data_IF_565818684891
#
_entry.id   IF_565818684891
#
_cell.length_a   1.000
_cell.length_b   1.000
_cell.length_c   1.000
_cell.angle_alpha   90.00
_cell.angle_beta   90.00
_cell.angle_gamma   90.00
#
_symmetry.space_group_name_H-M   'P 1'
#
loop_
_entity.id
_entity.type
_entity.pdbx_description
1 polymer ?
#
# COMPACT_ATOMS: atom_id res chain seq x y z
N UNK A 1 33.96 0.89 12.77
CA UNK A 1 32.70 -0.20 12.12
C UNK A 1 31.66 -0.31 12.86
N UNK A 2 30.58 0.49 12.94
CA UNK A 2 29.40 0.67 13.89
C UNK A 2 28.15 -0.15 13.15
N UNK A 3 27.75 -1.56 14.50
CA UNK A 3 26.79 -2.47 13.76
C UNK A 3 25.30 -1.58 14.73
N UNK A 4 24.83 -0.97 13.05
CA UNK A 4 23.20 -0.28 13.88
C UNK A 4 22.54 -1.67 13.68
N UNK A 5 22.09 -1.10 15.12
CA UNK A 5 20.72 -2.72 15.78
C UNK A 5 20.41 -3.04 14.75
N UNK A 6 20.23 -4.26 14.37
CA UNK A 6 18.88 -4.79 13.75
C UNK A 6 17.44 -4.91 14.36
N UNK A 7 16.79 -4.22 13.61
CA UNK A 7 15.21 -4.56 14.02
C UNK A 7 14.55 -4.24 12.15
N UNK A 8 15.35 -3.81 11.20
CA UNK A 8 14.49 -3.78 9.68
C UNK A 8 13.88 -2.13 9.69
N UNK A 9 14.08 -1.34 10.68
CA UNK A 9 13.77 0.35 10.72
C UNK A 9 14.29 1.11 10.10
N UNK A 10 15.24 0.99 9.25
CA UNK A 10 16.19 1.67 8.00
C UNK A 10 15.82 1.10 7.26
N UNK A 11 15.17 0.89 5.60
CA UNK A 11 15.30 0.35 4.23
C UNK A 11 16.75 0.80 3.71
N UNK A 12 17.82 -0.41 3.44
CA UNK A 12 18.70 0.63 2.39
C UNK A 12 17.86 1.06 1.06
N UNK A 13 18.16 2.03 0.97
CA UNK A 13 18.18 1.80 -0.83
C UNK A 13 18.88 1.42 -1.64
N UNK A 14 20.23 1.43 -1.35
CA UNK A 14 21.07 0.38 -2.52
C UNK A 14 21.46 -1.04 -1.65
N UNK A 15 20.71 -1.64 -0.90
CA UNK A 15 21.66 -2.73 -0.47
C UNK A 15 20.20 -3.84 -0.83
N UNK A 16 20.58 -4.99 -0.72
CA UNK A 16 19.36 -6.27 -0.52
C UNK A 16 18.63 -6.11 0.71
N UNK A 17 17.28 -6.45 1.04
CA UNK A 17 16.38 -6.60 1.50
C UNK A 17 16.64 -7.55 1.78
N UNK A 18 17.21 -8.14 3.12
CA UNK A 18 16.97 -9.22 4.04
C UNK A 18 15.38 -9.20 4.90
N UNK A 19 14.38 -10.62 3.87
CA UNK A 19 13.29 -10.95 4.75
C UNK A 19 13.35 -11.64 6.01
N UNK A 20 12.50 -10.83 7.02
CA UNK A 20 12.79 -11.93 8.41
C UNK A 20 11.65 -13.14 8.02
N UNK A 21 11.47 -14.05 9.15
CA UNK A 21 10.88 -14.98 9.26
C UNK A 21 9.07 -14.44 9.28
N UNK A 22 9.02 -13.71 9.78
CA UNK A 22 7.59 -12.83 9.39
C UNK A 22 7.16 -11.53 8.67
N UNK A 23 8.11 -11.74 7.61
CA UNK A 23 7.57 -11.20 6.11
C UNK A 23 6.91 -12.16 5.32
N UNK A 24 5.46 -11.63 5.40
CA UNK A 24 4.32 -11.81 4.51
C UNK A 24 4.27 -11.49 3.00
N UNK A 25 3.98 -12.75 2.51
CA UNK A 25 3.48 -12.10 0.62
C UNK A 25 2.23 -11.65 0.61
N UNK A 26 1.62 -10.64 0.57
CA UNK A 26 0.09 -10.32 0.56
C UNK A 26 -0.11 -9.76 -0.52
N UNK A 27 -1.22 -10.37 -1.12
CA UNK A 27 -1.94 -10.32 -2.71
C UNK A 27 -3.46 -9.83 -2.67
N UNK A 28 -3.55 -9.12 -3.34
CA UNK A 28 -5.22 -8.20 -3.32
C UNK A 28 -5.37 -8.81 -5.02
N UNK A 29 -6.38 -9.31 -4.88
CA UNK A 29 -7.18 -10.34 -5.91
C UNK A 29 -8.58 -10.17 -6.24
N UNK A 30 -8.90 -10.55 -7.44
CA UNK A 30 -10.60 -10.52 -7.61
C UNK A 30 -10.99 -11.90 -6.72
N UNK A 31 -11.79 -11.07 -6.28
CA UNK A 31 -12.67 -12.77 -5.19
C UNK A 31 -13.03 -13.58 -6.11
N UNK A 32 -13.45 -13.56 -7.37
CA UNK A 32 -13.40 -15.17 -8.17
C UNK A 32 -12.43 -15.56 -8.70
N UNK A 33 -11.01 -14.70 -8.57
CA UNK A 33 -9.63 -15.63 -9.04
C UNK A 33 -9.02 -16.22 -7.38
N UNK A 34 -9.72 -15.92 -6.50
CA UNK A 34 -9.04 -16.61 -5.03
C UNK A 34 -8.51 -17.90 -5.16
N UNK A 35 -9.40 -18.84 -5.76
CA UNK A 35 -8.96 -20.75 -6.36
C UNK A 35 -7.68 -20.76 -6.67
N UNK A 36 -7.84 -19.84 -8.15
CA UNK A 36 -6.34 -19.65 -9.17
C UNK A 36 -5.04 -18.97 -7.90
N UNK A 37 -5.14 -18.38 -7.20
CA UNK A 37 -4.45 -18.15 -6.39
C UNK A 37 -3.59 -18.75 -5.17
N UNK A 38 -4.52 -19.60 -4.84
CA UNK A 38 -3.97 -21.01 -3.92
C UNK A 38 -2.97 -21.52 -4.71
N UNK A 39 -3.22 -21.92 -5.80
CA UNK A 39 -2.36 -22.51 -7.04
C UNK A 39 -0.70 -21.92 -7.55
N UNK A 40 -0.37 -21.11 -5.92
CA UNK A 40 0.79 -20.79 -6.28
C UNK A 40 1.13 -21.39 -4.79
N UNK A 41 0.29 -21.76 -3.84
CA UNK A 41 0.91 -22.73 -3.02
C UNK A 41 2.24 -23.57 -3.19
N UNK A 42 3.30 -23.52 -2.30
CA UNK A 42 4.53 -24.25 -2.43
C UNK A 42 5.25 -24.15 -4.31
N UNK A 43 4.94 -23.28 -4.79
CA UNK A 43 5.78 -22.70 -5.63
C UNK A 43 7.18 -22.02 -5.67
N UNK A 44 7.88 -22.38 -6.40
CA UNK A 44 9.58 -21.39 -6.11
C UNK A 44 9.20 -20.45 -7.05
N UNK A 45 8.97 -19.25 -6.53
CA UNK A 45 9.54 -17.55 -7.55
C UNK A 45 11.23 -17.38 -7.30
N UNK A 46 11.26 -16.99 -8.43
CA UNK A 46 12.91 -16.77 -8.42
C UNK A 46 12.73 -14.90 -8.50
N UNK A 47 13.34 -14.21 -7.61
CA UNK A 47 13.30 -12.58 -6.96
C UNK A 47 14.55 -12.17 -7.22
N UNK A 48 15.25 -11.05 -8.00
CA UNK A 48 16.62 -11.13 -7.88
C UNK A 48 17.69 -11.99 -7.70
N UNK A 49 17.22 -13.14 -8.59
CA UNK A 49 18.25 -14.37 -8.09
C UNK A 49 18.03 -15.25 -7.31
N UNK A 50 17.22 -14.46 -5.89
CA UNK A 50 17.33 -15.34 -5.11
C UNK A 50 15.79 -16.38 -4.90
N UNK A 51 15.84 -17.22 -4.20
CA UNK A 51 14.44 -18.64 -4.10
C UNK A 51 13.96 -18.07 -2.80
N UNK A 52 12.59 -18.02 -3.14
CA UNK A 52 11.04 -17.75 -2.31
C UNK A 52 10.21 -19.07 -2.60
N UNK A 53 9.98 -19.95 -1.73
CA UNK A 53 9.24 -20.76 -1.88
C UNK A 53 7.44 -19.75 -0.94
N UNK A 54 6.61 -20.20 -2.16
CA UNK A 54 5.09 -19.26 -1.08
C UNK A 54 4.26 -20.52 -0.50
N UNK A 55 4.63 -20.26 1.20
CA UNK A 55 3.57 -21.17 2.22
C UNK A 55 2.20 -20.84 1.82
N UNK A 56 1.63 -21.92 2.60
CA UNK A 56 0.02 -22.05 2.57
C UNK A 56 -0.34 -20.48 2.93
N UNK A 57 -1.71 -20.38 2.01
CA UNK A 57 -2.16 -19.03 2.36
C UNK A 57 -3.10 -18.68 3.17
N UNK A 58 -4.05 -17.74 3.54
CA UNK A 58 -5.44 -17.63 4.36
C UNK A 58 -5.74 -16.12 3.66
N UNK A 59 -7.30 -16.49 3.74
CA UNK A 59 -7.62 -14.85 3.52
C UNK A 59 -8.19 -14.20 4.19
N UNK A 60 -7.83 -13.28 4.12
CA UNK A 60 -8.48 -12.04 4.85
C UNK A 60 -9.42 -10.75 4.04
N UNK A 61 -10.81 -10.91 4.88
CA UNK A 61 -11.38 -9.05 4.50
C UNK A 61 -10.32 -7.96 4.38
N UNK A 62 -10.91 -6.67 3.71
CA UNK A 62 -10.31 -5.48 4.34
C UNK A 62 -10.61 -4.66 5.84
N UNK A 63 -9.45 -4.21 6.43
CA UNK A 63 -10.31 -4.05 7.82
C UNK A 63 -11.19 -2.59 7.67
N UNK A 64 -11.90 -2.40 8.57
CA UNK A 64 -12.93 -1.09 8.48
C UNK A 64 -12.07 -0.39 9.67
N UNK A 65 -11.36 0.65 9.07
CA UNK A 65 -10.60 1.40 9.44
C UNK A 65 -10.67 3.30 9.48
N UNK A 66 -10.44 4.09 10.26
CA UNK A 66 -11.09 5.75 9.99
C UNK A 66 -9.64 6.28 8.62
N UNK A 67 -8.43 5.47 8.96
CA UNK A 67 -7.32 6.00 8.80
C UNK A 67 -6.48 4.87 8.17
N UNK A 68 -5.91 5.56 6.38
CA UNK A 68 -5.70 4.47 5.74
C UNK A 68 -4.16 5.24 4.79
N UNK A 69 -3.52 4.14 4.92
CA UNK A 69 -1.93 5.11 4.32
C UNK A 69 -1.81 4.39 2.96
N UNK A 70 -1.44 4.85 1.57
CA UNK A 70 -0.74 4.60 0.77
C UNK A 70 0.96 5.18 0.71
N UNK A 71 1.56 4.44 0.41
CA UNK A 71 3.15 4.62 0.28
C UNK A 71 3.96 5.47 -0.67
N UNK A 72 2.75 4.86 -2.37
CA UNK A 72 3.13 5.07 -3.05
C UNK A 72 2.00 5.71 -4.18
N UNK A 73 1.94 7.15 -4.37
CA UNK A 73 1.03 7.32 -5.15
C UNK A 73 2.01 8.22 -6.54
N UNK A 74 1.84 7.55 -7.90
CA UNK A 74 2.60 7.90 -8.88
C UNK A 74 2.25 9.46 -9.06
N UNK A 75 2.99 10.61 -9.14
CA UNK A 75 2.42 11.55 -9.48
C UNK A 75 3.18 12.36 -11.02
N UNK A 76 2.50 13.42 -11.19
CA UNK A 76 3.47 14.35 -12.39
C UNK A 76 4.74 14.80 -11.67
N UNK A 77 5.65 15.11 -12.55
CA UNK A 77 6.72 15.44 -12.21
C UNK A 77 6.90 17.50 -12.09
N UNK A 78 7.05 18.01 -10.78
CA UNK A 78 6.80 19.42 -10.38
C UNK A 78 5.29 19.61 -10.21
N UNK A 79 4.55 18.31 -9.43
CA UNK A 79 3.00 18.80 -8.68
C UNK A 79 3.34 19.04 -7.48
N UNK A 80 2.83 20.21 -7.03
CA UNK A 80 2.78 20.96 -5.62
C UNK A 80 1.96 19.75 -5.14
N UNK A 81 1.61 20.01 -3.78
CA UNK A 81 0.80 19.30 -2.62
C UNK A 81 -0.58 19.51 -3.18
N UNK A 82 -0.98 20.53 -3.41
CA UNK A 82 -2.28 21.24 -3.84
C UNK A 82 -2.88 20.23 -4.95
N UNK A 83 -2.21 20.72 -5.84
CA UNK A 83 -2.20 19.78 -7.28
C UNK A 83 -2.72 18.34 -7.70
N UNK A 84 -1.25 18.09 -6.60
CA UNK A 84 -1.86 16.42 -6.50
C UNK A 84 -3.00 15.63 -5.43
N UNK A 85 -3.22 16.36 -4.29
CA UNK A 85 -4.69 16.26 -3.75
C UNK A 85 -5.56 16.62 -4.59
N UNK A 86 -5.79 17.71 -4.88
CA UNK A 86 -6.75 17.79 -6.25
C UNK A 86 -6.92 16.70 -7.22
N UNK A 87 -5.95 16.22 -7.69
CA UNK A 87 -6.35 15.05 -8.65
C UNK A 87 -6.54 13.48 -7.78
N UNK A 88 -6.38 13.53 -6.91
CA UNK A 88 -6.90 12.70 -5.89
C UNK A 88 -7.98 12.36 -5.97
N UNK A 89 -8.48 13.61 -5.23
CA UNK A 89 -9.58 14.16 -4.99
C UNK A 89 -10.71 13.75 -6.12
N UNK A 90 -10.07 14.09 -7.15
CA UNK A 90 -11.25 14.19 -8.38
C UNK A 90 -11.40 12.58 -8.80
N UNK A 91 -9.98 11.56 -8.62
CA UNK A 91 -10.39 10.31 -9.11
C UNK A 91 -11.32 9.59 -7.87
N UNK A 92 -10.91 10.14 -6.65
CA UNK A 92 -12.26 9.53 -5.60
C UNK A 92 -13.11 9.60 -5.82
N UNK A 93 -13.53 10.62 -5.93
CA UNK A 93 -15.09 11.25 -5.98
C UNK A 93 -15.83 10.41 -7.45
N UNK A 94 -15.68 10.32 -8.47
CA UNK A 94 -16.02 9.40 -9.49
C UNK A 94 -16.45 8.07 -8.62
N UNK A 95 -15.83 7.89 -8.01
CA UNK A 95 -15.82 6.39 -6.80
C UNK A 95 -16.81 6.67 -5.57
N UNK A 96 -17.71 8.04 -5.63
CA UNK A 96 -18.25 8.47 -4.67
C UNK A 96 -17.52 8.49 -3.07
N UNK A 97 -16.30 8.69 -3.11
CA UNK A 97 -15.44 8.55 -2.10
C UNK A 97 -15.02 10.53 -2.07
N UNK A 98 -15.22 11.15 -0.86
CA UNK A 98 -15.39 12.57 -0.97
C UNK A 98 -14.41 12.80 0.50
N UNK A 99 -13.19 13.13 0.36
CA UNK A 99 -11.99 13.55 0.97
C UNK A 99 -12.32 14.83 2.10
N UNK A 100 -12.16 14.43 2.99
CA UNK A 100 -12.14 15.20 4.11
C UNK A 100 -10.54 15.33 4.63
N UNK A 101 -10.62 14.52 4.91
CA UNK A 101 -8.71 14.75 5.60
C UNK A 101 -7.77 14.12 4.85
N UNK A 102 -6.74 14.44 3.97
CA UNK A 102 -5.94 14.11 3.15
C UNK A 102 -4.69 15.14 3.71
N UNK A 103 -3.47 13.74 3.69
CA UNK A 103 -2.11 14.63 3.89
C UNK A 103 -1.20 13.98 2.96
N UNK A 104 -0.60 14.53 2.13
CA UNK A 104 0.37 13.93 1.45
C UNK A 104 1.88 14.04 1.85
N UNK A 105 2.81 13.03 1.59
CA UNK A 105 4.24 13.38 1.73
C UNK A 105 5.41 14.26 0.91
N UNK A 106 6.27 14.21 1.11
CA UNK A 106 7.32 14.47 -0.05
C UNK A 106 7.11 14.52 -1.11
N UNK A 107 7.70 14.65 -2.31
CA UNK A 107 7.87 14.08 -3.42
C UNK A 107 9.22 13.55 -3.08
N UNK A 108 9.21 11.70 -3.80
CA UNK A 108 10.22 11.27 -4.06
C UNK A 108 10.35 10.27 -5.26
N UNK A 109 11.51 9.57 -5.56
CA UNK A 109 11.67 9.21 -6.81
C UNK A 109 12.09 7.26 -6.71
N UNK A 110 11.17 7.17 -7.29
CA UNK A 110 11.26 5.08 -7.23
C UNK A 110 11.61 4.86 -8.55
N UNK A 111 12.60 3.72 -9.29
CA UNK A 111 12.74 2.72 -10.14
C UNK A 111 11.63 1.99 -10.62
N UNK A 112 10.43 2.40 -11.55
CA UNK A 112 9.45 1.62 -11.97
C UNK A 112 9.91 0.97 -13.20
N UNK A 113 10.01 0.04 -13.46
CA UNK A 113 10.61 -0.72 -14.84
C UNK A 113 12.08 0.21 -15.22
N UNK A 114 12.68 0.01 -14.70
CA UNK A 114 13.97 1.14 -15.06
C UNK A 114 13.96 2.80 -15.53
N UNK A 115 12.70 3.02 -14.77
CA UNK A 115 12.07 4.19 -14.93
C UNK A 115 11.98 5.12 -13.81
N UNK A 116 12.89 6.20 -13.57
CA UNK A 116 13.15 6.85 -12.32
C UNK A 116 11.38 7.88 -12.60
N UNK A 117 10.28 7.53 -11.03
CA UNK A 117 9.57 7.74 -11.14
C UNK A 117 8.81 8.88 -10.09
N UNK A 118 8.21 9.95 -10.18
CA UNK A 118 8.25 10.80 -9.09
C UNK A 118 7.01 10.01 -8.72
N UNK A 119 7.00 9.80 -7.14
CA UNK A 119 5.87 9.60 -6.56
C UNK A 119 5.49 9.54 -4.74
N UNK A 120 4.38 10.27 -4.58
CA UNK A 120 4.17 10.76 -2.78
C UNK A 120 3.40 9.99 -2.09
N UNK A 121 3.82 9.61 -0.87
CA UNK A 121 2.86 9.00 0.11
C UNK A 121 1.48 9.63 0.24
N UNK A 122 0.58 9.15 0.55
CA UNK A 122 -0.62 9.24 0.91
C UNK A 122 -1.31 8.76 2.10
N UNK A 123 -1.43 9.86 3.39
CA UNK A 123 -2.69 9.37 4.23
C UNK A 123 -3.60 9.92 4.13
N UNK A 124 -5.03 9.02 4.17
CA UNK A 124 -6.50 9.88 4.12
C UNK A 124 -7.00 9.39 5.44
N UNK A 125 -7.44 10.05 5.93
CA UNK A 125 -8.45 10.13 7.56
C UNK A 125 -10.01 10.51 7.44
N UNK A 126 -10.61 9.71 8.53
CA UNK A 126 -11.91 10.20 9.11
C UNK A 126 -12.62 9.67 8.05
N UNK A 127 -12.54 8.42 7.62
CA UNK A 127 -13.22 7.86 6.57
C UNK A 127 -14.37 7.09 7.23
N UNK A 128 -15.55 7.19 6.24
CA UNK A 128 -16.62 6.24 6.88
C UNK A 128 -16.10 5.14 6.04
N UNK A 129 -17.35 3.93 7.24
CA UNK A 129 -17.12 2.22 6.71
C UNK A 129 -16.88 1.45 5.71
N UNK A 130 -17.35 2.51 4.90
CA UNK A 130 -18.14 1.76 3.29
C UNK A 130 -16.57 2.56 2.54
N UNK A 131 -16.47 3.85 2.88
CA UNK A 131 -15.25 4.66 2.11
C UNK A 131 -14.27 3.56 2.38
N UNK A 132 -13.78 3.05 3.69
CA UNK A 132 -12.67 2.84 3.88
C UNK A 132 -12.70 1.18 3.46
N UNK A 133 -13.62 0.51 3.10
CA UNK A 133 -13.08 -0.81 2.42
C UNK A 133 -13.00 -0.63 0.73
N UNK A 134 -14.21 0.73 0.28
CA UNK A 134 -13.37 1.06 -1.04
C UNK A 134 -12.65 1.36 -1.53
N UNK A 135 -11.84 2.50 -0.76
CA UNK A 135 -11.19 2.68 -0.94
C UNK A 135 -9.40 1.68 -1.03
N UNK A 136 -9.77 0.91 -0.15
CA UNK A 136 -8.43 -0.82 0.04
C UNK A 136 -8.72 -1.57 -1.22
N UNK A 137 -9.71 -1.57 -2.04
CA UNK A 137 -10.47 -2.19 -3.26
C UNK A 137 -10.06 -1.62 -4.32
N UNK A 138 -9.98 -0.55 -4.31
CA UNK A 138 -10.39 0.34 -5.83
C UNK A 138 -8.68 0.93 -5.58
N UNK A 139 -8.05 1.25 -4.25
CA UNK A 139 -6.73 2.27 -4.57
C UNK A 139 -7.34 3.97 -5.09
N UNK A 140 -5.62 3.92 -5.93
CA UNK A 140 -5.95 5.32 -6.53
C UNK A 140 -4.79 5.21 -7.49
N UNK A 141 -4.57 6.46 -8.58
CA UNK A 141 -4.07 6.75 -9.49
C UNK A 141 -3.36 4.89 -10.03
N UNK A 142 -2.40 4.82 -10.70
CA UNK A 142 -1.77 4.06 -11.75
C UNK A 142 -0.61 2.56 -10.73
N UNK A 143 0.11 1.85 -11.55
CA UNK A 143 0.93 1.13 -11.40
C UNK A 143 0.74 0.63 -9.87
N UNK A 144 -0.69 -0.43 -9.93
CA UNK A 144 -0.60 -1.15 -8.78
C UNK A 144 0.08 -2.12 -8.73
N UNK A 145 0.74 -3.03 -9.64
CA UNK A 145 1.89 -3.80 -10.33
C UNK A 145 2.55 -3.70 -9.36
N UNK A 146 3.04 -2.24 -9.10
CA UNK A 146 4.46 -2.31 -8.49
C UNK A 146 3.92 -1.74 -6.86
N UNK A 147 3.20 -1.72 -6.36
CA UNK A 147 2.47 -1.23 -4.84
C UNK A 147 2.48 0.15 -5.13
N UNK A 148 2.41 0.84 -6.46
CA UNK A 148 1.53 2.25 -6.25
C UNK A 148 0.06 1.86 -5.83
N UNK A 149 -0.70 2.89 -5.49
CA UNK A 149 -1.94 3.64 -5.34
C UNK A 149 -2.92 2.17 -4.46
N UNK A 150 -1.81 1.62 -3.00
CA UNK A 150 -2.50 0.42 -2.37
C UNK A 150 -2.10 1.27 -1.01
N UNK A 151 -3.57 0.96 -0.67
CA UNK A 151 -4.34 1.74 0.78
C UNK A 151 -4.23 0.37 1.84
N UNK A 152 -3.26 0.77 2.57
CA UNK A 152 -3.03 -0.23 4.26
C UNK A 152 -3.67 0.76 5.16
N UNK A 153 -4.32 -0.28 6.27
CA UNK A 153 -4.46 0.34 7.76
C UNK A 153 -3.52 0.89 7.96
N UNK A 154 -3.69 1.70 8.34
CA UNK A 154 -2.90 2.90 9.53
C UNK A 154 -3.24 3.00 10.61
N UNK A 155 -2.38 2.79 11.62
CA UNK A 155 -2.80 2.40 13.00
C UNK A 155 -3.37 4.39 13.57
N UNK A 156 -4.32 4.26 13.76
CA UNK A 156 -4.75 5.49 14.11
C UNK A 156 -4.24 5.74 15.58
N UNK A 157 -3.55 6.80 16.24
CA UNK A 157 -3.15 7.23 17.69
C UNK A 157 -4.81 7.25 18.41
N UNK A 158 -5.87 7.17 17.99
CA UNK A 158 -6.73 7.30 18.51
C UNK A 158 -7.15 5.78 19.83
N UNK A 159 -7.35 6.07 20.82
CA UNK A 159 -7.55 4.90 21.76
C UNK A 159 -8.46 3.78 21.22
N UNK A 160 -8.58 2.59 21.05
CA UNK A 160 -9.32 1.82 20.85
C UNK A 160 -10.92 1.63 21.52
N UNK A 161 -11.85 2.65 20.69
CA UNK A 161 -13.25 2.97 21.22
C UNK A 161 -14.09 3.21 19.96
N UNK A 162 -14.96 2.09 19.64
CA UNK A 162 -16.07 2.54 18.86
C UNK A 162 -15.56 2.40 17.00
N UNK A 163 -14.96 1.92 16.45
CA UNK A 163 -14.84 1.38 15.02
C UNK A 163 -15.10 -0.52 14.98
N UNK A 164 -16.08 -0.85 15.91
CA UNK A 164 -15.87 -2.23 15.98
C UNK A 164 -17.60 -2.34 14.52
N UNK A 165 -17.57 -3.48 14.59
CA UNK A 165 -18.47 -3.50 13.40
C UNK A 165 -19.87 -4.13 14.32
N UNK A 166 -21.12 -3.19 13.57
CA UNK A 166 -22.45 -3.70 13.62
C UNK A 166 -22.58 -4.47 12.78
#
# INVERSE_FOLDING_TARGET
MVQNFGNGWVRPEDEDIFLSKRTRLVLRVPRAERDKTSELEGKELIVHGNKIVVGSSNVKPFLVVPDLICRFVICNSNCDENSFLQDVSEQLIKHGINLKKAICGKTKKIYLKDKLTDVRSLMIADLKKEDSIKLQDIGVGTGRLYGCGIFLPHKSLDAVANFKED
#
